data_IF_092620934707
#
_entry.id   IF_092620934707
#
_cell.length_a   1.000
_cell.length_b   1.000
_cell.length_c   1.000
_cell.angle_alpha   90.00
_cell.angle_beta   90.00
_cell.angle_gamma   90.00
#
_symmetry.space_group_name_H-M   'P 1'
#
loop_
_entity.id
_entity.type
_entity.pdbx_description
1 polymer ?
#
# COMPACT_ATOMS: atom_id res chain seq x y z
N UNK A 1 -11.17 1.13 -3.93
CA UNK A 1 -11.11 0.24 -3.22
C UNK A 1 -11.30 -0.93 -4.24
N UNK A 2 -12.42 -1.33 -5.51
CA UNK A 2 -12.23 -2.35 -6.02
C UNK A 2 -10.67 -2.63 -7.23
N UNK A 3 -9.90 -1.69 -7.13
CA UNK A 3 -8.77 -1.13 -7.73
C UNK A 3 -7.62 -2.23 -7.32
N UNK A 4 -7.59 -1.53 -5.69
CA UNK A 4 -6.35 -2.94 -5.07
C UNK A 4 -6.98 -3.64 -5.09
N UNK A 5 -8.23 -5.08 -4.46
CA UNK A 5 -8.49 -5.83 -4.46
C UNK A 5 -8.37 -6.74 -5.88
N UNK A 6 -8.84 -6.39 -6.94
CA UNK A 6 -8.57 -6.57 -8.56
C UNK A 6 -7.19 -6.76 -9.01
N UNK A 7 -6.59 -6.09 -8.82
CA UNK A 7 -5.32 -5.97 -9.55
C UNK A 7 -4.13 -6.93 -8.47
N UNK A 8 -4.22 -7.22 -7.53
CA UNK A 8 -3.25 -7.53 -6.20
C UNK A 8 -4.05 -8.89 -5.88
N UNK A 9 -4.53 -9.47 -6.13
CA UNK A 9 -5.54 -10.66 -5.47
C UNK A 9 -5.88 -10.78 -3.78
N UNK A 10 -5.36 -9.63 -3.31
CA UNK A 10 -5.74 -9.00 -2.07
C UNK A 10 -7.15 -9.45 -1.63
N UNK A 11 -7.88 -9.71 -0.58
CA UNK A 11 -8.93 -10.06 0.05
C UNK A 11 -9.06 -8.76 0.95
N UNK A 12 -10.01 -8.11 0.59
CA UNK A 12 -10.02 -6.57 1.80
C UNK A 12 -11.38 -6.56 1.96
N UNK A 13 -11.79 -5.84 3.21
CA UNK A 13 -12.82 -5.90 3.83
C UNK A 13 -12.73 -4.39 4.26
N UNK A 14 -14.20 -3.34 4.16
CA UNK A 14 -13.40 -2.33 4.94
C UNK A 14 -14.13 -1.85 6.32
N UNK A 15 -13.24 -1.47 7.07
CA UNK A 15 -13.07 -1.43 8.45
C UNK A 15 -13.29 0.48 8.88
N UNK A 16 -13.30 1.32 8.12
CA UNK A 16 -13.39 2.58 9.08
C UNK A 16 -14.44 2.77 9.72
N UNK A 17 -14.05 3.46 11.01
CA UNK A 17 -14.60 3.59 12.29
C UNK A 17 -14.00 4.48 13.22
N UNK A 18 -14.52 5.01 14.02
CA UNK A 18 -14.05 5.93 15.21
C UNK A 18 -12.85 5.37 16.03
N UNK A 19 -11.82 5.66 15.96
CA UNK A 19 -10.99 4.87 16.85
C UNK A 19 -10.05 3.80 16.23
N UNK A 20 -10.25 3.09 14.88
CA UNK A 20 -9.46 2.53 14.33
C UNK A 20 -7.57 2.70 13.92
N UNK A 21 -7.76 3.60 14.16
CA UNK A 21 -6.19 4.11 13.84
C UNK A 21 -6.22 4.71 12.50
N UNK A 22 -6.88 5.17 12.11
CA UNK A 22 -6.76 5.80 10.60
C UNK A 22 -7.46 4.80 9.21
N UNK A 23 -7.53 3.34 9.64
CA UNK A 23 -7.18 2.13 8.97
C UNK A 23 -8.70 1.93 8.02
N UNK A 24 -8.80 2.31 7.19
CA UNK A 24 -10.25 2.33 5.97
C UNK A 24 -10.10 0.69 5.95
N UNK A 25 -9.45 0.06 5.34
CA UNK A 25 -9.01 -1.35 5.04
C UNK A 25 -8.47 -2.17 5.67
N UNK A 26 -8.95 -3.33 5.65
CA UNK A 26 -7.76 -4.37 5.94
C UNK A 26 -8.20 -6.08 5.53
N UNK A 27 -7.17 -6.98 5.59
CA UNK A 27 -7.28 -7.89 4.85
C UNK A 27 -6.44 -9.03 4.96
N UNK A 28 -6.05 -9.89 3.81
CA UNK A 28 -4.82 -10.67 3.50
C UNK A 28 -4.81 -10.96 2.23
N UNK A 29 -2.95 -11.10 2.14
CA UNK A 29 -2.44 -10.99 0.75
C UNK A 29 -1.35 -12.11 0.71
N UNK A 30 -1.73 -13.30 -0.03
CA UNK A 30 -0.39 -14.09 0.37
C UNK A 30 -0.83 -14.47 1.76
N UNK A 31 1.01 -15.22 2.54
CA UNK A 31 0.49 -15.11 4.26
C UNK A 31 0.74 -14.07 4.91
N UNK A 32 0.25 -12.55 4.64
CA UNK A 32 0.44 -11.86 5.14
C UNK A 32 -0.76 -11.40 5.11
N UNK A 33 -1.15 -10.38 6.48
CA UNK A 33 -2.09 -9.55 6.89
C UNK A 33 -1.84 -7.83 6.14
N UNK A 34 -3.12 -7.23 5.30
CA UNK A 34 -2.98 -6.44 5.16
C UNK A 34 -3.60 -5.00 5.75
N UNK A 35 -3.12 -4.14 6.67
CA UNK A 35 -3.56 -3.15 6.34
C UNK A 35 -3.50 -1.87 5.79
N UNK A 36 -4.81 -0.80 5.40
CA UNK A 36 -4.80 0.40 4.30
C UNK A 36 -5.38 1.15 4.78
N UNK A 37 -4.62 2.40 5.00
CA UNK A 37 -4.51 3.67 5.11
C UNK A 37 -5.10 4.52 3.68
N UNK A 38 -5.98 5.17 3.61
CA UNK A 38 -6.32 6.05 2.56
C UNK A 38 -6.57 7.46 3.05
N UNK A 39 -5.53 8.21 2.64
CA UNK A 39 -5.45 9.62 2.75
C UNK A 39 -5.95 10.70 1.39
N UNK A 40 -6.84 11.20 1.73
CA UNK A 40 -7.10 12.45 0.72
C UNK A 40 -6.41 13.68 1.20
N UNK A 41 -5.14 13.75 0.22
CA UNK A 41 -4.27 15.32 1.25
C UNK A 41 -4.19 15.94 -0.13
N UNK A 42 -5.01 17.31 0.02
CA UNK A 42 -4.24 18.19 -0.96
C UNK A 42 -3.38 18.55 -1.57
N UNK A 43 -2.34 17.65 -0.17
CA UNK A 43 -0.70 18.46 -0.33
C UNK A 43 0.25 17.34 -0.55
N UNK A 44 -0.26 16.22 -0.77
CA UNK A 44 0.45 15.05 -1.30
C UNK A 44 0.81 14.58 0.08
N UNK A 45 1.86 13.08 0.40
CA UNK A 45 1.99 12.30 1.46
C UNK A 45 2.98 13.35 2.24
N UNK A 46 3.04 13.04 3.64
CA UNK A 46 4.00 14.00 4.35
C UNK A 46 4.57 12.79 4.89
N UNK A 47 5.93 12.98 5.78
CA UNK A 47 6.82 11.95 6.75
C UNK A 47 6.07 11.44 7.40
N UNK A 48 4.94 12.43 8.12
CA UNK A 48 4.13 12.07 9.57
C UNK A 48 3.13 11.04 9.08
N UNK A 49 2.40 10.67 7.81
CA UNK A 49 1.32 9.56 7.44
C UNK A 49 2.10 8.31 7.45
N UNK A 50 3.61 8.61 7.18
CA UNK A 50 4.34 7.15 7.14
C UNK A 50 4.36 6.54 8.58
N UNK A 51 4.94 8.02 9.52
CA UNK A 51 5.08 7.32 11.30
C UNK A 51 3.99 6.87 11.83
N UNK A 52 2.62 7.48 11.52
CA UNK A 52 1.47 7.10 11.47
C UNK A 52 1.27 5.84 11.34
N UNK A 53 1.20 5.36 9.65
CA UNK A 53 0.79 4.05 9.34
C UNK A 53 2.04 3.18 9.83
N UNK A 54 3.36 3.42 10.28
CA UNK A 54 4.31 2.23 11.36
C UNK A 54 4.29 2.41 12.38
N UNK A 55 3.54 3.30 12.79
CA UNK A 55 3.05 3.05 14.59
C UNK A 55 1.55 1.92 14.18
N UNK A 56 0.61 1.80 13.23
CA UNK A 56 -0.33 1.19 12.84
C UNK A 56 0.10 -0.49 13.02
N UNK A 57 1.13 -0.30 11.91
CA UNK A 57 1.80 -1.80 11.62
C UNK A 57 2.10 -2.44 12.56
N UNK A 58 2.71 -1.85 13.81
CA UNK A 58 3.55 -2.02 14.89
C UNK A 58 2.85 -2.60 16.06
N UNK A 59 1.31 -1.42 16.16
CA UNK A 59 0.16 -2.01 17.33
C UNK A 59 -0.31 -3.40 16.82
N UNK A 60 -0.83 -3.08 15.35
CA UNK A 60 -1.92 -4.72 14.66
C UNK A 60 -0.82 -5.99 14.54
N UNK A 61 -0.01 -5.64 14.81
CA UNK A 61 0.96 -7.32 13.88
C UNK A 61 1.00 -8.06 15.16
N UNK A 62 0.44 -9.43 15.01
CA UNK A 62 0.38 -10.46 16.14
C UNK A 62 1.85 -10.73 16.30
N UNK A 63 1.93 -11.54 17.25
CA UNK A 63 3.75 -12.12 17.62
C UNK A 63 3.81 -12.57 16.37
N UNK A 64 3.01 -13.96 15.87
CA UNK A 64 3.22 -14.94 15.22
C UNK A 64 2.75 -14.31 13.80
N UNK A 65 2.16 -13.48 13.14
CA UNK A 65 1.78 -13.06 11.53
C UNK A 65 2.42 -11.99 10.92
N UNK A 66 2.69 -12.08 9.82
CA UNK A 66 3.35 -10.98 9.05
C UNK A 66 2.12 -9.52 8.75
N UNK A 67 2.43 -8.35 8.59
CA UNK A 67 1.61 -7.52 8.84
C UNK A 67 2.00 -6.60 7.75
N UNK A 68 1.57 -5.97 6.66
CA UNK A 68 2.00 -5.15 5.55
C UNK A 68 1.53 -4.06 5.54
N UNK A 69 1.67 -3.01 5.98
CA UNK A 69 0.98 -1.55 6.09
C UNK A 69 1.14 -0.55 4.73
N UNK A 70 -0.03 -0.37 4.05
CA UNK A 70 -0.08 0.40 2.71
C UNK A 70 -0.55 1.40 2.96
N UNK A 71 0.11 2.62 2.65
CA UNK A 71 -0.68 4.23 1.95
C UNK A 71 -1.00 4.95 1.19
N UNK A 72 -2.49 4.49 0.87
CA UNK A 72 -3.19 4.50 -0.45
C UNK A 72 -3.57 6.54 -0.33
N UNK A 73 -2.73 6.95 -1.49
CA UNK A 73 -2.89 8.41 -1.72
C UNK A 73 -4.06 8.58 -3.04
N UNK A 74 -4.82 9.80 -2.81
CA UNK A 74 -5.48 10.43 -4.16
C UNK A 74 -4.92 11.19 -4.32
N UNK A 75 -3.20 11.17 -5.46
CA UNK A 75 -2.63 12.70 -5.68
C UNK A 75 -1.68 12.12 -7.21
N UNK A 76 -2.14 13.27 -7.68
CA UNK A 76 -1.35 13.57 -8.80
C UNK A 76 0.33 13.78 -8.85
N UNK A 77 0.79 14.22 -7.11
CA UNK A 77 2.20 14.45 -6.87
C UNK A 77 2.97 12.99 -7.08
N UNK A 78 4.08 13.27 -7.03
CA UNK A 78 4.92 12.19 -6.44
C UNK A 78 5.60 12.37 -5.41
N UNK A 79 5.64 11.24 -4.41
CA UNK A 79 6.31 10.97 -3.12
C UNK A 79 7.26 12.35 -3.04
N UNK A 80 7.78 12.89 -2.08
CA UNK A 80 8.81 13.58 -2.04
C UNK A 80 10.07 12.59 -1.72
N UNK A 81 11.32 13.51 -1.68
CA UNK A 81 12.78 12.48 -1.39
C UNK A 81 12.71 12.11 0.28
N UNK A 82 12.17 13.06 1.31
CA UNK A 82 12.04 12.53 2.55
C UNK A 82 10.82 11.50 2.81
N UNK A 83 9.91 11.14 2.02
CA UNK A 83 8.79 10.33 2.54
C UNK A 83 9.56 9.32 1.73
N UNK A 84 10.22 9.07 0.80
CA UNK A 84 10.62 7.75 0.16
C UNK A 84 12.05 7.64 0.80
N UNK A 85 12.77 8.34 1.76
CA UNK A 85 14.18 7.81 2.63
C UNK A 85 12.86 7.32 3.64
N UNK A 86 12.36 8.11 4.72
CA UNK A 86 12.42 7.62 5.51
C UNK A 86 11.11 6.04 5.04
N UNK A 87 10.56 6.30 4.07
CA UNK A 87 9.57 4.32 3.47
C UNK A 87 10.37 3.65 3.47
N UNK A 88 11.79 3.70 3.13
CA UNK A 88 12.57 2.73 2.42
C UNK A 88 13.73 2.46 3.84
N UNK A 89 13.98 3.43 4.81
CA UNK A 89 14.53 3.24 5.98
C UNK A 89 13.63 2.69 7.19
N UNK A 90 12.37 2.48 6.97
CA UNK A 90 11.54 1.80 7.82
C UNK A 90 12.01 0.50 8.00
N UNK A 91 11.70 -0.29 9.68
CA UNK A 91 12.03 -0.99 9.89
C UNK A 91 10.94 -2.01 10.13
N UNK A 92 9.65 -1.56 9.48
CA UNK A 92 8.28 -2.42 9.12
C UNK A 92 8.04 -2.86 7.52
N UNK A 93 7.23 -3.45 7.52
CA UNK A 93 6.91 -3.99 5.75
C UNK A 93 5.63 -2.91 5.56
N UNK A 94 6.15 -2.18 4.54
CA UNK A 94 5.25 -0.60 4.36
C UNK A 94 5.03 -0.85 2.53
N UNK A 95 4.05 -0.05 2.07
CA UNK A 95 3.68 0.14 0.67
C UNK A 95 3.17 1.72 0.64
N UNK A 96 2.85 2.03 -0.58
CA UNK A 96 3.01 3.17 -0.90
C UNK A 96 1.88 2.62 -2.14
N UNK A 97 0.95 3.47 -2.27
CA UNK A 97 -0.34 3.29 -3.12
C UNK A 97 -0.88 4.55 -3.91
N UNK A 98 -0.83 4.87 -5.06
CA UNK A 98 -1.14 6.34 -5.79
C UNK A 98 -2.36 5.84 -6.48
N UNK A 99 -3.63 5.93 -6.24
CA UNK A 99 -4.80 5.86 -6.61
C UNK A 99 -5.63 7.10 -7.27
N UNK A 100 -5.74 7.12 -8.71
CA UNK A 100 -6.38 8.17 -9.25
C UNK A 100 -8.11 7.63 -10.17
N UNK A 101 -8.90 8.52 -9.66
CA UNK A 101 -9.94 7.75 -9.59
C UNK A 101 -10.27 6.89 -8.70
N UNK A 102 -10.38 5.53 -10.16
CA UNK A 102 -10.67 4.23 -10.06
C UNK A 102 -9.48 3.43 -10.17
N UNK A 103 -8.36 4.09 -10.46
CA UNK A 103 -7.48 3.45 -10.85
C UNK A 103 -5.72 3.26 -9.89
N UNK A 104 -5.59 2.11 -9.84
CA UNK A 104 -4.01 2.33 -9.17
C UNK A 104 -3.17 2.47 -10.13
N UNK A 105 -2.38 3.32 -10.20
CA UNK A 105 -0.98 4.31 -10.81
C UNK A 105 -0.20 4.05 -10.53
N UNK A 106 0.53 3.94 -8.89
CA UNK A 106 1.73 3.19 -8.87
C UNK A 106 0.93 2.49 -7.64
N UNK A 107 2.62 0.99 -6.82
CA UNK A 107 2.47 0.58 -5.86
C UNK A 107 3.61 -0.15 -5.59
N UNK A 108 4.47 0.60 -5.09
CA UNK A 108 5.66 0.00 -4.41
C UNK A 108 5.65 -0.42 -2.68
N UNK A 109 6.16 -1.16 -2.59
CA UNK A 109 6.84 -2.15 -1.68
C UNK A 109 8.68 -1.73 -1.15
N UNK A 110 8.65 -1.59 0.35
CA UNK A 110 9.91 -1.48 1.12
C UNK A 110 10.47 -3.05 0.70
N UNK A 111 11.88 -2.36 1.28
CA UNK A 111 12.33 -4.05 1.02
C UNK A 111 11.84 -5.03 2.43
N UNK A 112 11.63 -4.63 2.97
CA UNK A 112 10.41 -5.14 4.18
C UNK A 112 9.50 -6.46 3.78
N UNK A 113 8.65 -4.80 3.41
CA UNK A 113 7.17 -5.94 2.26
C UNK A 113 7.76 -6.88 1.28
N UNK A 114 8.65 -6.63 0.66
CA UNK A 114 9.48 -7.49 -0.59
C UNK A 114 9.94 -8.99 -0.39
N UNK A 115 10.41 -8.68 1.37
CA UNK A 115 11.18 -9.86 1.70
C UNK A 115 9.94 -10.98 2.20
N UNK A 116 8.51 -10.51 2.52
CA UNK A 116 7.45 -11.24 2.46
C UNK A 116 6.85 -11.27 1.00
N UNK A 117 6.61 -10.28 0.54
CA UNK A 117 6.08 -10.71 -0.85
C UNK A 117 6.91 -11.30 -1.89
N UNK A 118 7.63 -12.34 -1.79
CA UNK A 118 8.40 -13.37 -2.43
C UNK A 118 7.52 -13.95 -3.68
N UNK A 119 8.18 -13.32 -4.96
CA UNK A 119 7.31 -14.19 -6.24
C UNK A 119 6.55 -12.84 -7.16
N UNK A 120 5.92 -11.83 -5.89
CA UNK A 120 5.81 -10.65 -6.32
C UNK A 120 6.55 -9.60 -7.57
N UNK A 121 6.08 -9.78 -9.20
CA UNK A 121 6.53 -8.50 -9.21
C UNK A 121 5.58 -7.46 -9.99
N UNK A 122 5.54 -6.78 -10.01
CA UNK A 122 4.65 -5.43 -10.20
C UNK A 122 6.02 -4.18 -12.07
N UNK A 123 4.78 -4.53 -12.68
CA UNK A 123 5.28 -3.97 -14.17
C UNK A 123 4.27 -3.05 -14.44
N UNK A 124 4.92 -2.17 -15.50
CA UNK A 124 3.49 -1.11 -16.33
C UNK A 124 3.17 -1.50 -17.42
N UNK A 125 2.12 -2.38 -17.42
CA UNK A 125 1.38 -2.92 -19.08
C UNK A 125 0.85 -1.40 -19.79
N UNK A 126 0.81 -1.56 -21.30
CA UNK A 126 0.53 -0.47 -21.69
C UNK A 126 -0.43 -0.48 -22.64
N UNK A 127 -2.04 -0.32 -22.91
CA UNK A 127 -2.88 -0.81 -23.38
C UNK A 127 -2.45 -0.23 -24.77
N UNK A 128 -3.41 -0.92 -25.91
CA UNK A 128 -3.40 -0.26 -27.04
C UNK A 128 -3.73 1.51 -27.52
N UNK A 129 -4.25 1.82 -26.34
CA UNK A 129 -4.61 3.15 -26.52
C UNK A 129 -3.59 4.10 -25.91
N UNK A 130 -2.63 3.45 -25.29
CA UNK A 130 -1.14 4.16 -24.53
C UNK A 130 -1.13 4.25 -23.07
N UNK A 131 -3.18 4.01 -22.40
CA UNK A 131 -3.21 4.06 -20.78
C UNK A 131 -2.07 3.15 -20.36
N UNK A 132 -1.26 3.83 -19.46
CA UNK A 132 -0.76 2.90 -18.34
C UNK A 132 -1.41 2.32 -17.48
N UNK A 133 -1.26 0.89 -17.26
CA UNK A 133 -2.24 0.04 -16.24
C UNK A 133 -1.16 -0.86 -15.57
N UNK A 134 -1.19 -0.99 -14.31
CA UNK A 134 -0.42 -1.84 -13.34
C UNK A 134 -0.65 -3.23 -13.33
N UNK A 135 0.13 -3.90 -14.03
CA UNK A 135 0.08 -5.70 -13.69
C UNK A 135 1.11 -5.86 -12.98
N UNK A 136 0.50 -6.80 -12.17
CA UNK A 136 1.23 -7.66 -10.83
C UNK A 136 0.91 -8.78 -10.94
N UNK A 137 2.14 -9.99 -11.38
CA UNK A 137 2.04 -11.01 -11.22
C UNK A 137 3.20 -11.99 -10.20
N UNK A 138 2.09 -12.86 -9.84
CA UNK A 138 2.58 -13.90 -8.38
C UNK A 138 2.85 -15.05 -8.91
N UNK A 139 4.29 -15.29 -9.19
CA UNK A 139 5.22 -16.33 -9.12
C UNK A 139 4.73 -17.28 -8.16
N UNK A 140 4.13 -17.99 -8.04
CA UNK A 140 3.86 -19.31 -7.15
C UNK A 140 4.67 -20.22 -7.38
#
# INVERSE_FOLDING_TARGET
MESLSTMTNMTLEHVGGKGDGGIDLKGQWLDANVVIQCKNTKQGCTPDHIRELMGTVLSMTPARKKTIGILSIRSCKPFTRDVISLFNASPVPLGLATVQETTLKSLMFNKKAQAILKGLTISTQHDPEGNERLFIDIQQ
#
